data_IF_666187985333
#
_entry.id   IF_666187985333
#
_cell.length_a   1.000
_cell.length_b   1.000
_cell.length_c   1.000
_cell.angle_alpha   90.00
_cell.angle_beta   90.00
_cell.angle_gamma   90.00
#
_symmetry.space_group_name_H-M   'P 1'
#
loop_
_entity.id
_entity.type
_entity.pdbx_description
1 polymer ?
#
# COMPACT_ATOMS: atom_id res chain seq x y z
N UNK A 1 -12.01 1.50 -4.01
CA UNK A 1 -10.74 0.30 -3.55
C UNK A 1 -11.92 -0.49 -2.66
N UNK A 2 -12.37 -1.84 -3.63
CA UNK A 2 -12.73 -2.94 -3.20
C UNK A 2 -12.97 -4.05 -2.28
N UNK A 3 -13.49 -4.20 -1.23
CA UNK A 3 -13.02 -5.49 -0.09
C UNK A 3 -11.80 -6.33 -0.57
N UNK A 4 -11.05 -6.13 0.13
CA UNK A 4 -9.78 -7.37 -0.11
C UNK A 4 -9.91 -8.69 -0.59
N UNK A 5 -11.18 -8.86 0.63
CA UNK A 5 -11.11 -10.51 0.49
C UNK A 5 -12.32 -10.90 -0.60
N UNK A 6 -12.90 -9.46 -1.42
CA UNK A 6 -14.30 -9.87 -2.39
C UNK A 6 -13.17 -9.52 -3.39
N UNK A 7 -11.96 -9.15 -3.80
CA UNK A 7 -11.72 -8.58 -4.64
C UNK A 7 -10.86 -9.70 -5.59
N UNK A 8 -10.52 -10.63 -5.12
CA UNK A 8 -10.05 -11.55 -5.73
C UNK A 8 -10.38 -13.30 -5.58
N UNK A 9 -10.84 -14.13 -6.25
CA UNK A 9 -11.31 -15.49 -5.78
C UNK A 9 -10.62 -15.99 -5.02
N UNK A 10 -8.82 -15.83 -5.43
CA UNK A 10 -8.01 -16.71 -4.11
C UNK A 10 -8.50 -16.09 -2.86
N UNK A 11 -8.09 -15.10 -2.79
CA UNK A 11 -8.02 -14.37 -1.32
C UNK A 11 -9.91 -14.84 -0.50
N UNK A 12 -10.83 -14.73 -1.58
CA UNK A 12 -12.12 -15.38 -0.99
C UNK A 12 -12.18 -16.80 -0.66
N UNK A 13 -11.35 -17.61 -1.38
CA UNK A 13 -11.19 -19.13 -1.17
C UNK A 13 -10.11 -19.14 0.33
N UNK A 14 -9.60 -18.92 0.54
CA UNK A 14 -8.24 -18.53 1.44
C UNK A 14 -9.50 -18.09 2.76
N UNK A 15 -10.16 -16.91 2.72
CA UNK A 15 -10.92 -16.81 3.52
C UNK A 15 -11.89 -17.56 3.75
N UNK A 16 -12.70 -18.37 3.28
CA UNK A 16 -13.61 -19.54 3.07
C UNK A 16 -13.14 -20.72 4.08
N UNK A 17 -11.30 -20.80 3.72
CA UNK A 17 -11.10 -22.36 4.53
C UNK A 17 -10.85 -21.52 5.69
N UNK A 18 -10.07 -20.80 5.92
CA UNK A 18 -10.46 -20.25 7.19
C UNK A 18 -11.52 -20.54 7.96
N UNK A 19 -12.68 -20.32 7.79
CA UNK A 19 -13.86 -20.33 8.57
C UNK A 19 -14.34 -21.94 8.41
N UNK A 20 -14.12 -22.86 7.40
CA UNK A 20 -14.04 -24.34 7.32
C UNK A 20 -13.56 -24.68 8.56
N UNK A 21 -12.40 -24.82 8.61
CA UNK A 21 -11.26 -24.88 9.80
C UNK A 21 -11.65 -24.69 11.36
N UNK A 22 -12.07 -23.57 10.97
CA UNK A 22 -12.70 -23.06 12.40
C UNK A 22 -13.89 -23.40 12.90
N UNK A 23 -14.48 -23.93 11.91
CA UNK A 23 -16.04 -24.67 12.14
C UNK A 23 -16.00 -26.38 12.14
N UNK A 24 -14.90 -27.06 11.88
CA UNK A 24 -14.63 -27.92 12.03
C UNK A 24 -13.63 -28.18 13.32
N UNK A 25 -13.04 -27.18 13.68
CA UNK A 25 -12.54 -27.34 15.53
C UNK A 25 -13.80 -27.06 15.94
N UNK A 26 -13.81 -26.11 15.65
CA UNK A 26 -15.59 -25.80 17.05
C UNK A 26 -16.78 -27.00 17.20
N UNK A 27 -17.27 -27.51 15.98
CA UNK A 27 -17.82 -28.92 15.92
C UNK A 27 -16.92 -29.86 16.89
N UNK A 28 -15.71 -30.12 16.53
CA UNK A 28 -15.29 -31.31 17.23
C UNK A 28 -15.05 -31.22 18.70
N UNK A 29 -14.12 -29.82 18.88
CA UNK A 29 -14.69 -29.30 20.35
C UNK A 29 -16.14 -29.88 21.04
N UNK A 30 -17.46 -29.46 20.67
CA UNK A 30 -18.52 -29.46 20.78
C UNK A 30 -18.78 -30.83 21.52
N UNK A 31 -18.52 -31.97 20.30
CA UNK A 31 -18.34 -33.20 19.96
C UNK A 31 -18.02 -34.06 21.31
N UNK A 32 -16.95 -33.69 21.02
CA UNK A 32 -15.73 -34.63 21.99
C UNK A 32 -15.17 -33.95 23.24
N UNK A 33 -15.23 -32.46 23.71
CA UNK A 33 -15.06 -32.14 24.53
C UNK A 33 -16.42 -31.39 25.34
N UNK A 34 -17.36 -31.35 24.91
CA UNK A 34 -18.81 -30.50 25.47
C UNK A 34 -19.76 -32.02 25.36
N UNK A 35 -19.36 -33.28 24.93
CA UNK A 35 -20.46 -34.18 24.89
C UNK A 35 -21.74 -33.69 24.38
N UNK A 36 -22.07 -32.66 22.97
CA UNK A 36 -23.24 -32.60 22.76
C UNK A 36 -23.42 -33.15 21.22
N UNK A 37 -24.83 -33.95 20.93
CA UNK A 37 -25.30 -34.48 19.99
C UNK A 37 -24.80 -34.55 18.97
N UNK A 38 -24.01 -35.50 17.74
CA UNK A 38 -23.83 -34.79 16.56
C UNK A 38 -23.95 -33.61 15.88
N UNK A 39 -25.60 -34.13 15.68
CA UNK A 39 -26.20 -32.91 15.11
C UNK A 39 -26.10 -31.82 15.50
N UNK A 40 -26.63 -31.23 16.51
CA UNK A 40 -26.35 -30.26 17.32
C UNK A 40 -24.76 -29.57 17.54
N UNK A 41 -24.22 -30.08 17.54
CA UNK A 41 -22.58 -29.76 17.20
C UNK A 41 -22.23 -29.10 15.51
N UNK A 42 -23.01 -30.08 15.00
CA UNK A 42 -22.78 -29.34 13.26
C UNK A 42 -23.59 -28.14 13.20
N UNK A 43 -24.69 -27.94 13.81
CA UNK A 43 -25.72 -27.01 12.69
C UNK A 43 -25.07 -25.80 14.33
N UNK A 44 -24.69 -26.25 15.27
CA UNK A 44 -24.00 -25.36 15.90
C UNK A 44 -23.39 -24.36 15.67
N UNK A 45 -21.90 -24.98 15.59
CA UNK A 45 -20.51 -24.61 14.99
C UNK A 45 -20.96 -24.08 13.49
N UNK A 46 -21.75 -24.58 12.66
CA UNK A 46 -22.48 -23.98 11.28
C UNK A 46 -22.61 -22.66 11.08
N UNK A 47 -23.59 -22.59 12.02
CA UNK A 47 -24.96 -21.29 12.36
C UNK A 47 -23.63 -20.23 12.85
N UNK A 48 -23.09 -20.68 14.05
CA UNK A 48 -21.77 -19.64 14.46
C UNK A 48 -21.16 -19.05 13.46
N UNK A 49 -20.10 -20.09 12.62
CA UNK A 49 -19.21 -19.62 11.70
C UNK A 49 -19.55 -18.77 11.04
N UNK A 50 -20.46 -19.03 10.24
CA UNK A 50 -21.27 -19.08 8.82
C UNK A 50 -21.87 -17.56 9.65
N UNK A 51 -22.41 -17.04 10.41
CA UNK A 51 -22.57 -15.98 10.52
C UNK A 51 -21.39 -14.48 10.82
N UNK A 52 -20.33 -15.45 11.97
CA UNK A 52 -19.59 -14.22 12.12
C UNK A 52 -18.76 -14.32 10.48
N UNK A 53 -18.35 -15.49 9.65
CA UNK A 53 -18.28 -15.17 8.47
C UNK A 53 -18.70 -14.02 7.70
N UNK A 54 -19.92 -13.71 7.82
CA UNK A 54 -20.48 -13.01 7.04
C UNK A 54 -20.78 -11.38 7.57
N UNK A 55 -20.35 -11.34 8.94
CA UNK A 55 -20.36 -10.14 9.55
C UNK A 55 -18.55 -9.56 9.51
N UNK A 56 -17.74 -10.53 9.25
CA UNK A 56 -16.26 -10.48 9.31
C UNK A 56 -16.11 -9.70 7.79
N UNK A 57 -16.69 -9.73 6.91
CA UNK A 57 -16.68 -9.14 5.49
C UNK A 57 -16.72 -7.85 5.41
N UNK A 58 -17.87 -7.55 6.05
CA UNK A 58 -18.41 -6.39 7.07
C UNK A 58 -17.30 -5.25 7.00
N UNK A 59 -16.71 -5.99 8.50
CA UNK A 59 -15.84 -5.32 9.21
C UNK A 59 -14.90 -4.42 8.41
N UNK A 60 -14.44 -5.00 7.27
CA UNK A 60 -13.70 -3.87 6.06
C UNK A 60 -14.30 -2.61 6.11
N UNK A 61 -15.29 -2.43 6.36
CA UNK A 61 -15.59 -0.85 6.13
C UNK A 61 -15.38 -0.41 7.02
N UNK A 62 -15.69 -0.26 8.54
CA UNK A 62 -15.50 0.61 9.41
C UNK A 62 -13.25 1.23 9.73
N UNK A 63 -12.66 -0.54 9.96
CA UNK A 63 -11.81 -0.24 9.54
C UNK A 63 -10.91 0.36 8.27
N UNK A 64 -11.63 0.98 7.12
CA UNK A 64 -10.81 1.66 6.20
C UNK A 64 -11.37 3.35 6.60
N UNK A 65 -12.31 3.79 7.17
CA UNK A 65 -12.53 5.25 7.52
C UNK A 65 -12.09 5.47 9.18
N UNK A 66 -11.82 4.34 10.13
CA UNK A 66 -11.94 4.49 11.39
C UNK A 66 -9.74 4.56 11.27
N UNK A 67 -9.31 5.15 10.27
CA UNK A 67 -7.44 5.35 10.38
C UNK A 67 -7.46 5.95 11.53
N UNK A 68 -5.48 5.51 12.08
CA UNK A 68 -4.81 6.36 12.62
C UNK A 68 -4.29 7.81 12.26
N UNK A 69 -4.84 8.23 10.78
CA UNK A 69 -4.39 9.12 10.58
C UNK A 69 -5.70 10.00 10.16
N UNK A 70 -6.86 9.57 10.96
CA UNK A 70 -8.16 10.49 11.03
C UNK A 70 -8.70 10.38 12.54
N UNK A 71 -7.70 10.07 13.67
CA UNK A 71 -8.75 9.86 15.05
C UNK A 71 -7.43 9.71 16.01
N UNK A 72 -7.67 10.56 16.80
CA UNK A 72 -6.34 10.36 18.27
C UNK A 72 -6.53 8.44 18.39
N UNK A 73 -5.35 8.59 19.24
CA UNK A 73 -5.36 6.92 19.64
C UNK A 73 -6.89 6.44 20.77
N UNK A 74 -6.66 7.70 21.64
CA UNK A 74 -8.32 7.09 22.51
C UNK A 74 -9.54 6.63 21.54
N UNK A 75 -9.73 7.69 20.96
CA UNK A 75 -11.01 7.69 20.46
C UNK A 75 -10.93 6.80 18.91
N UNK A 76 -10.01 6.25 18.51
CA UNK A 76 -9.75 5.19 17.77
C UNK A 76 -10.07 3.58 18.28
N UNK A 77 -9.14 3.44 19.73
CA UNK A 77 -9.71 2.12 20.69
C UNK A 77 -10.98 2.06 20.95
N UNK A 78 -11.57 3.26 21.31
CA UNK A 78 -13.22 3.18 21.94
C UNK A 78 -14.20 2.59 20.61
N UNK A 79 -13.80 3.59 19.24
CA UNK A 79 -14.37 3.30 18.24
C UNK A 79 -14.34 1.70 17.76
N UNK A 80 -13.31 1.44 17.83
CA UNK A 80 -13.02 0.04 17.63
C UNK A 80 -13.73 -1.08 19.52
N UNK A 81 -13.71 -0.59 20.22
CA UNK A 81 -14.05 -1.47 21.40
C UNK A 81 -15.93 -1.48 21.35
N UNK A 82 -16.47 -0.37 21.16
CA UNK A 82 -18.08 0.09 20.92
C UNK A 82 -18.43 -1.00 19.42
N UNK A 83 -17.46 -1.33 18.30
CA UNK A 83 -17.65 -2.37 17.52
C UNK A 83 -17.63 -3.34 17.39
N UNK A 84 -16.68 -3.72 18.49
CA UNK A 84 -16.26 -4.74 18.79
C UNK A 84 -17.97 -5.12 20.01
N UNK A 85 -18.09 -4.81 20.84
CA UNK A 85 -18.93 -5.18 21.28
C UNK A 85 -20.04 -5.39 20.33
N UNK A 86 -20.77 -4.03 20.18
CA UNK A 86 -22.26 -4.27 18.74
C UNK A 86 -22.04 -5.94 18.52
N UNK A 87 -20.81 -6.14 17.69
CA UNK A 87 -20.59 -7.19 16.72
C UNK A 87 -20.49 -8.56 17.64
N UNK A 88 -19.94 -8.32 18.45
CA UNK A 88 -20.35 -9.57 19.32
C UNK A 88 -21.96 -9.61 19.65
N UNK A 89 -22.38 -8.74 20.28
CA UNK A 89 -23.88 -8.74 20.99
C UNK A 89 -24.24 -9.42 19.87
N UNK A 90 -24.75 -8.65 18.61
CA UNK A 90 -25.77 -9.02 17.63
C UNK A 90 -25.42 -10.96 17.30
N UNK A 91 -24.28 -10.66 17.05
CA UNK A 91 -23.36 -12.13 16.57
C UNK A 91 -24.24 -13.38 17.43
N UNK A 92 -24.09 -13.46 18.98
CA UNK A 92 -24.29 -14.04 19.82
C UNK A 92 -25.58 -13.63 19.90
N UNK A 93 -26.53 -13.00 19.73
CA UNK A 93 -28.20 -12.72 20.01
C UNK A 93 -28.71 -13.72 18.76
N UNK A 94 -28.35 -13.71 17.38
CA UNK A 94 -28.49 -14.53 16.01
C UNK A 94 -28.45 -15.54 15.94
N UNK A 95 -27.31 -16.09 16.34
CA UNK A 95 -27.04 -17.48 16.24
C UNK A 95 -27.73 -18.36 17.89
N UNK A 96 -27.64 -17.42 19.19
CA UNK A 96 -28.74 -17.87 20.05
C UNK A 96 -30.20 -18.10 19.34
N UNK A 97 -30.82 -17.18 18.40
CA UNK A 97 -32.17 -17.08 18.46
C UNK A 97 -32.41 -17.93 16.99
N UNK A 98 -31.76 -17.96 16.36
CA UNK A 98 -31.77 -19.05 14.85
C UNK A 98 -31.79 -20.55 15.72
N UNK A 99 -30.63 -20.86 16.71
CA UNK A 99 -30.25 -22.09 17.05
C UNK A 99 -31.58 -22.37 18.29
N UNK A 100 -32.26 -21.86 19.13
CA UNK A 100 -32.60 -21.95 20.16
C UNK A 100 -33.92 -22.26 19.78
N UNK A 101 -34.82 -20.96 18.39
CA UNK A 101 -36.42 -21.34 18.31
C UNK A 101 -36.82 -21.70 16.85
N UNK A 102 -35.25 -22.28 15.99
CA UNK A 102 -35.80 -22.72 14.91
C UNK A 102 -35.18 -24.24 14.41
N UNK A 103 -33.76 -24.32 15.11
CA UNK A 103 -33.34 -25.41 14.92
C UNK A 103 -32.82 -26.54 15.69
N UNK A 104 -32.99 -26.75 17.08
CA UNK A 104 -32.56 -27.11 17.85
C UNK A 104 -33.51 -27.42 19.25
N UNK A 105 -34.24 -28.34 19.80
CA UNK A 105 -35.49 -28.35 20.59
C UNK A 105 -34.85 -29.05 21.75
N UNK A 106 -33.81 -29.63 22.09
CA UNK A 106 -33.01 -30.30 23.33
C UNK A 106 -33.33 -29.77 24.52
N UNK A 107 -33.78 -30.16 25.37
CA UNK A 107 -33.26 -29.54 26.62
C UNK A 107 -31.95 -29.64 26.92
N UNK A 108 -31.06 -30.63 26.86
CA UNK A 108 -29.80 -30.37 27.42
C UNK A 108 -28.95 -28.90 26.53
N UNK A 109 -29.51 -28.95 25.21
CA UNK A 109 -28.87 -28.37 24.27
C UNK A 109 -29.27 -26.40 24.91
N UNK A 110 -30.41 -26.68 24.91
CA UNK A 110 -30.87 -24.87 25.65
C UNK A 110 -30.00 -24.46 27.21
N UNK A 111 -30.16 -25.91 28.08
CA UNK A 111 -28.97 -25.49 29.24
C UNK A 111 -27.58 -25.26 28.72
N UNK A 112 -27.26 -26.10 27.53
CA UNK A 112 -25.46 -25.38 27.30
C UNK A 112 -25.37 -24.33 26.71
N UNK A 113 -26.53 -24.07 25.84
CA UNK A 113 -26.15 -22.30 25.17
C UNK A 113 -26.37 -21.25 25.97
N UNK A 114 -27.29 -21.49 26.77
CA UNK A 114 -27.79 -20.65 27.97
C UNK A 114 -26.61 -20.57 28.65
N UNK A 115 -25.96 -21.11 28.61
CA UNK A 115 -24.64 -21.18 29.74
C UNK A 115 -23.65 -20.55 29.05
N UNK A 116 -23.25 -21.00 27.72
CA UNK A 116 -22.40 -20.95 27.10
C UNK A 116 -22.19 -19.08 26.27
N UNK A 117 -23.24 -18.77 26.04
CA UNK A 117 -23.50 -16.49 26.03
C UNK A 117 -21.79 -16.15 26.54
N UNK A 118 -21.91 -16.26 27.79
CA UNK A 118 -20.77 -15.47 27.73
C UNK A 118 -19.36 -15.41 27.81
N UNK A 119 -18.81 -16.72 27.68
CA UNK A 119 -17.84 -17.55 26.40
C UNK A 119 -17.87 -16.85 25.27
N UNK A 120 -19.01 -16.98 24.42
CA UNK A 120 -19.13 -16.99 23.16
C UNK A 120 -18.90 -15.38 23.21
N UNK A 121 -19.52 -14.40 23.80
CA UNK A 121 -18.89 -12.94 23.40
C UNK A 121 -17.80 -12.59 23.62
N UNK A 122 -17.08 -13.40 24.66
CA UNK A 122 -15.68 -13.19 24.63
C UNK A 122 -14.89 -13.43 23.01
N UNK A 123 -15.13 -14.32 22.89
CA UNK A 123 -14.64 -15.13 21.70
C UNK A 123 -14.89 -14.36 20.43
N UNK A 124 -16.58 -13.80 20.50
CA UNK A 124 -16.67 -12.65 19.43
C UNK A 124 -16.11 -11.27 19.84
N UNK A 125 -15.50 -11.08 20.86
CA UNK A 125 -14.62 -9.70 20.97
C UNK A 125 -13.11 -10.30 20.16
N UNK A 126 -12.68 -11.52 20.37
CA UNK A 126 -11.07 -12.23 19.92
C UNK A 126 -11.80 -12.00 18.52
N UNK A 127 -12.20 -12.69 17.75
CA UNK A 127 -12.08 -12.63 16.45
C UNK A 127 -12.68 -11.49 15.61
N UNK A 128 -13.21 -10.42 16.63
CA UNK A 128 -13.43 -8.71 16.22
C UNK A 128 -12.06 -8.68 15.80
N UNK A 129 -11.21 -8.67 17.26
CA UNK A 129 -9.65 -7.91 17.05
C UNK A 129 -9.19 -8.88 16.28
N UNK A 130 -8.83 -10.28 15.86
CA UNK A 130 -8.07 -10.68 14.97
C UNK A 130 -8.24 -10.29 13.17
N UNK A 131 -9.55 -9.89 12.89
CA UNK A 131 -10.42 -9.72 11.61
C UNK A 131 -9.41 -8.27 11.63
N UNK A 132 -9.71 -7.34 12.52
CA UNK A 132 -9.73 -5.68 12.51
C UNK A 132 -8.13 -5.87 12.37
N UNK A 133 -7.25 -6.35 13.27
CA UNK A 133 -5.95 -6.87 12.83
C UNK A 133 -4.85 -7.24 11.33
N UNK A 134 -5.98 -7.96 10.74
CA UNK A 134 -5.45 -8.86 9.47
C UNK A 134 -6.13 -7.20 8.60
N UNK A 135 -7.02 -6.84 8.59
CA UNK A 135 -7.72 -5.50 7.87
C UNK A 135 -6.67 -4.42 8.10
N UNK A 136 -6.28 -4.26 8.68
CA UNK A 136 -4.68 -3.03 9.21
C UNK A 136 -3.43 -3.28 8.36
N UNK A 137 -3.27 -5.36 8.47
CA UNK A 137 -1.89 -5.20 8.26
C UNK A 137 -2.44 -4.98 6.65
N UNK A 138 -3.53 -5.38 5.86
CA UNK A 138 -3.49 -5.72 4.73
C UNK A 138 -3.45 -4.12 4.29
N UNK A 139 -4.73 -3.21 4.92
CA UNK A 139 -5.15 -1.64 4.46
C UNK A 139 -3.34 -0.68 4.11
N UNK A 140 -2.60 -1.09 5.86
CA UNK A 140 -1.09 0.20 5.53
C UNK A 140 -0.02 -0.91 4.97
N UNK A 141 -0.18 -2.24 4.36
CA UNK A 141 0.89 -2.63 3.80
C UNK A 141 0.59 -2.34 1.76
N UNK A 142 -0.68 -1.96 1.60
CA UNK A 142 -0.94 -2.12 0.18
C UNK A 142 -0.82 -0.12 0.14
N UNK A 143 -1.08 0.88 1.13
CA UNK A 143 -0.77 2.13 1.35
C UNK A 143 1.29 2.25 1.22
N UNK A 144 1.89 1.35 2.04
CA UNK A 144 2.95 1.33 2.22
C UNK A 144 3.73 1.31 0.85
N UNK A 145 3.49 0.41 -0.07
CA UNK A 145 3.69 -0.33 -1.83
C UNK A 145 3.42 0.99 -2.39
N UNK A 146 2.09 1.61 -2.17
CA UNK A 146 1.75 2.75 -3.27
C UNK A 146 2.66 3.88 -3.15
N UNK A 147 2.64 3.99 -1.99
CA UNK A 147 3.69 5.11 -1.11
C UNK A 147 5.41 4.68 -1.99
N UNK A 148 6.29 3.62 -1.85
CA UNK A 148 7.45 3.50 -2.39
C UNK A 148 7.30 3.60 -4.07
N UNK A 149 5.87 3.11 -4.75
CA UNK A 149 6.23 3.04 -6.21
C UNK A 149 6.35 4.68 -6.68
N UNK A 150 5.38 5.46 -5.47
CA UNK A 150 4.92 6.75 -6.33
C UNK A 150 6.32 7.34 -5.80
N UNK A 151 7.37 7.20 -4.71
CA UNK A 151 8.87 7.67 -4.31
C UNK A 151 9.70 7.38 -5.59
N UNK A 152 9.88 6.05 -6.04
CA UNK A 152 10.42 5.48 -7.07
C UNK A 152 9.77 6.27 -8.42
N UNK A 153 9.06 6.13 -8.75
CA UNK A 153 8.79 7.26 -9.87
C UNK A 153 8.93 8.99 -9.76
N UNK A 154 8.39 9.19 -8.59
CA UNK A 154 9.24 10.72 -8.32
C UNK A 154 10.80 11.03 -8.82
N UNK A 155 11.67 10.03 -7.72
CA UNK A 155 12.71 10.06 -7.95
C UNK A 155 13.43 9.88 -9.59
N UNK A 156 12.59 8.83 -10.73
CA UNK A 156 12.97 8.91 -11.86
C UNK A 156 12.38 10.14 -12.58
N UNK A 157 11.38 10.92 -12.22
CA UNK A 157 11.25 12.13 -12.61
C UNK A 157 12.31 13.19 -12.65
N UNK A 158 12.77 13.44 -11.57
CA UNK A 158 13.93 14.35 -10.80
C UNK A 158 15.38 13.98 -11.64
N UNK A 159 15.36 12.50 -12.09
CA UNK A 159 16.81 12.32 -13.15
C UNK A 159 16.54 12.29 -14.66
N UNK A 160 15.30 12.32 -14.65
CA UNK A 160 15.11 13.06 -15.67
C UNK A 160 15.23 14.39 -16.16
N UNK A 161 14.18 15.19 -15.26
CA UNK A 161 14.60 16.66 -15.07
C UNK A 161 15.78 17.06 -15.38
N UNK A 162 17.21 16.63 -14.33
CA UNK A 162 18.47 16.77 -14.39
C UNK A 162 18.92 16.62 -15.66
N UNK A 163 18.44 15.08 -16.16
CA UNK A 163 19.46 15.09 -17.60
C UNK A 163 18.75 15.68 -18.59
N UNK A 164 17.67 15.97 -18.47
CA UNK A 164 16.93 17.12 -19.74
C UNK A 164 18.10 18.74 -19.45
N UNK A 165 17.70 19.16 -18.14
CA UNK A 165 18.63 19.86 -17.57
C UNK A 165 20.06 20.43 -18.14
N UNK A 166 20.79 19.29 -18.19
CA UNK A 166 22.42 19.20 -18.45
C UNK A 166 22.83 18.88 -19.80
N UNK A 167 21.70 18.09 -20.97
CA UNK A 167 21.42 18.15 -22.05
C UNK A 167 21.55 19.49 -22.92
N UNK A 168 20.33 20.84 -22.00
CA UNK A 168 20.22 21.66 -22.38
C UNK A 168 21.77 22.79 -22.18
N UNK A 169 21.95 22.62 -21.32
CA UNK A 169 23.46 23.36 -20.72
C UNK A 169 24.11 23.48 -21.58
N UNK A 170 24.43 21.65 -22.87
CA UNK A 170 25.43 21.69 -23.40
C UNK A 170 25.43 22.04 -24.95
N UNK A 171 24.15 22.87 -24.86
CA UNK A 171 23.65 23.01 -26.60
C UNK A 171 24.14 22.06 -27.58
N UNK A 172 23.34 20.88 -28.29
CA UNK A 172 24.09 19.64 -28.77
C UNK A 172 24.55 20.31 -30.14
N UNK A 173 23.12 21.44 -30.69
CA UNK A 173 23.59 21.95 -32.06
C UNK A 173 25.22 22.67 -32.02
N UNK A 174 25.09 23.34 -31.31
CA UNK A 174 25.94 24.32 -31.09
C UNK A 174 27.50 23.41 -31.22
N UNK A 175 27.34 22.32 -30.55
CA UNK A 175 28.39 21.47 -30.35
C UNK A 175 28.96 20.85 -31.85
N UNK A 176 27.71 20.16 -32.75
CA UNK A 176 27.59 19.92 -34.27
C UNK A 176 28.24 20.75 -35.00
N UNK A 177 27.56 21.92 -34.71
CA UNK A 177 28.07 22.82 -35.79
C UNK A 177 29.69 23.53 -35.73
N UNK A 178 29.89 23.69 -34.55
CA UNK A 178 31.72 24.12 -34.05
C UNK A 178 32.59 22.93 -34.89
N UNK A 179 31.92 21.39 -34.74
CA UNK A 179 32.76 20.52 -34.84
C UNK A 179 32.70 20.48 -36.72
N UNK A 180 32.09 20.37 -37.35
CA UNK A 180 31.46 20.82 -38.91
C UNK A 180 32.56 21.73 -39.13
N UNK A 181 32.24 22.63 -38.67
CA UNK A 181 33.64 24.14 -39.08
C UNK A 181 34.86 23.91 -38.72
N UNK A 182 35.31 22.83 -37.63
CA UNK A 182 36.52 22.67 -37.56
C UNK A 182 36.98 21.78 -38.87
N UNK A 183 36.32 20.75 -39.15
CA UNK A 183 36.82 19.71 -40.15
C UNK A 183 36.58 20.41 -41.49
N UNK A 184 36.21 21.17 -41.64
CA UNK A 184 36.39 22.11 -42.96
C UNK A 184 37.79 22.83 -43.19
N UNK A 185 37.92 23.23 -41.69
CA UNK A 185 39.39 23.71 -41.68
C UNK A 185 40.21 22.92 -41.90
N UNK A 186 40.39 21.99 -41.26
CA UNK A 186 41.04 20.44 -41.18
C UNK A 186 42.07 20.71 -42.45
N UNK A 187 41.51 21.01 -43.55
CA UNK A 187 41.82 20.93 -45.10
C UNK A 187 41.64 22.32 -45.51
N UNK A 188 40.90 23.43 -45.11
CA UNK A 188 41.35 24.48 -46.26
C UNK A 188 42.42 25.59 -44.72
N UNK A 189 42.37 25.62 -43.83
CA UNK A 189 42.93 26.53 -42.89
C UNK A 189 43.68 25.78 -41.72
N UNK A 190 44.66 24.96 -41.52
CA UNK A 190 44.91 23.78 -40.28
C UNK A 190 44.99 24.64 -39.02
N UNK A 191 45.62 25.93 -38.97
CA UNK A 191 46.08 27.14 -37.99
C UNK A 191 44.94 27.37 -37.17
N UNK A 192 43.32 27.80 -38.06
CA UNK A 192 42.52 28.12 -37.73
C UNK A 192 41.70 27.13 -36.88
N UNK A 193 41.75 25.54 -37.61
CA UNK A 193 41.41 24.28 -37.18
C UNK A 193 41.70 23.87 -35.42
N UNK A 194 42.43 24.40 -35.54
CA UNK A 194 43.74 23.89 -34.19
C UNK A 194 43.04 25.57 -33.14
N UNK A 195 43.41 26.30 -33.65
CA UNK A 195 42.81 27.82 -32.49
C UNK A 195 41.27 26.91 -32.11
N UNK A 196 40.48 27.07 -33.12
CA UNK A 196 38.82 26.36 -32.97
C UNK A 196 38.33 25.41 -31.96
N UNK A 197 39.43 24.57 -32.08
CA UNK A 197 39.38 22.80 -31.35
C UNK A 197 39.69 23.77 -29.72
N UNK A 198 40.92 24.69 -29.55
CA UNK A 198 41.24 25.22 -28.00
C UNK A 198 40.03 26.09 -27.72
N UNK A 199 39.35 26.64 -28.70
CA UNK A 199 38.16 27.89 -28.16
C UNK A 199 37.07 26.79 -27.76
N UNK A 200 36.61 25.73 -28.17
CA UNK A 200 35.38 25.13 -28.03
C UNK A 200 36.10 24.18 -26.91
N UNK A 201 37.07 23.29 -26.65
CA UNK A 201 37.80 23.17 -25.33
C UNK A 201 37.63 23.85 -24.30
N UNK A 202 37.79 25.13 -24.14
CA UNK A 202 37.77 26.11 -23.26
C UNK A 202 36.59 26.29 -22.84
N UNK A 203 35.32 26.77 -24.28
CA UNK A 203 33.95 26.90 -23.49
C UNK A 203 33.17 25.67 -23.19
N UNK A 204 33.59 24.45 -23.27
CA UNK A 204 33.05 23.10 -22.65
C UNK A 204 33.11 23.63 -21.20
N UNK A 205 34.17 23.13 -20.82
CA UNK A 205 34.99 22.97 -19.52
C UNK A 205 34.31 24.80 -18.71
N UNK A 206 34.57 25.80 -19.49
CA UNK A 206 33.58 26.70 -18.80
C UNK A 206 32.11 26.48 -18.67
N UNK A 207 31.54 25.74 -18.98
CA UNK A 207 29.87 25.28 -19.33
C UNK A 207 29.48 24.18 -18.25
N UNK A 208 30.55 23.29 -18.31
CA UNK A 208 30.07 22.23 -17.18
C UNK A 208 30.88 22.24 -15.93
N UNK A 209 32.05 23.09 -15.67
CA UNK A 209 32.61 23.39 -14.48
C UNK A 209 31.65 24.49 -13.73
N UNK A 210 30.84 24.99 -14.36
CA UNK A 210 30.05 26.74 -13.40
C UNK A 210 28.95 25.70 -12.58
N UNK A 211 28.84 24.79 -12.85
CA UNK A 211 27.55 23.68 -12.25
C UNK A 211 27.55 23.73 -10.74
N UNK A 212 29.30 23.44 -10.48
CA UNK A 212 29.09 23.42 -8.75
C UNK A 212 28.96 24.92 -7.92
N UNK A 213 28.96 25.86 -8.74
CA UNK A 213 28.78 27.03 -7.90
C UNK A 213 27.69 27.89 -8.06
N UNK A 214 26.94 27.77 -7.00
CA UNK A 214 25.65 28.78 -6.97
C UNK A 214 25.64 30.30 -7.32
N UNK A 215 26.44 30.56 -7.46
CA UNK A 215 26.78 32.39 -8.60
C UNK A 215 27.92 32.02 -9.11
N UNK A 216 28.11 33.07 -10.36
CA UNK A 216 29.14 33.32 -11.20
C UNK A 216 29.18 34.54 -10.93
N UNK A 217 30.37 35.79 -11.35
CA UNK A 217 30.62 36.80 -11.62
C UNK A 217 30.23 37.39 -13.37
N UNK A 218 28.94 38.37 -13.51
CA UNK A 218 29.23 38.93 -14.70
C UNK A 218 30.16 38.78 -15.71
N UNK A 219 31.35 39.06 -15.32
CA UNK A 219 32.45 38.64 -16.08
C UNK A 219 32.94 37.69 -16.52
N UNK A 220 32.26 36.66 -15.60
CA UNK A 220 32.69 35.13 -16.47
C UNK A 220 31.87 34.67 -17.36
N UNK A 221 30.59 35.15 -16.89
CA UNK A 221 29.49 35.59 -18.11
C UNK A 221 30.17 35.77 -19.78
N UNK A 222 30.06 37.32 -19.57
CA UNK A 222 30.81 37.55 -20.81
C UNK A 222 31.98 37.39 -21.17
N UNK A 223 32.83 36.79 -20.65
CA UNK A 223 34.01 35.81 -21.69
C UNK A 223 33.31 34.46 -21.71
N UNK A 224 32.47 33.75 -21.16
CA UNK A 224 31.91 32.80 -21.71
C UNK A 224 30.98 32.40 -23.28
N UNK A 225 30.19 33.82 -22.81
CA UNK A 225 29.62 34.51 -24.11
C UNK A 225 30.99 35.23 -25.47
N UNK A 226 31.80 35.30 -25.08
CA UNK A 226 32.71 36.25 -26.02
C UNK A 226 33.31 34.81 -26.84
N UNK A 227 33.73 33.73 -25.97
CA UNK A 227 34.34 32.31 -26.26
C UNK A 227 33.00 31.79 -27.46
N UNK A 228 31.70 31.91 -27.01
CA UNK A 228 30.79 31.09 -27.82
C UNK A 228 30.71 31.82 -29.10
N UNK A 229 31.25 33.69 -29.21
CA UNK A 229 30.59 34.19 -30.50
C UNK A 229 31.65 34.18 -31.16
N UNK A 230 32.93 33.70 -30.65
CA UNK A 230 34.43 33.57 -31.61
C UNK A 230 34.23 31.99 -32.44
N UNK A 231 33.49 31.45 -32.07
CA UNK A 231 33.29 30.04 -32.28
C UNK A 231 32.51 29.84 -33.52
N UNK A 232 31.39 30.65 -33.02
CA UNK A 232 29.91 30.74 -34.16
C UNK A 232 30.41 31.65 -35.20
#
# INVERSE_FOLDING_TARGET
MFNPFLKNRENLAVYLLIWIVLALFHWLALYYLLQITLTDAILDSAIYNILYAGIGISLWYPTRFITFESYSMPRLLLNHLMAAVVTSIIWVFLGYYILSNFLIKEKVYYEFISNSLAWRFVIGILFYAIIVSLNYVIIYYNNFREKELKESELNSLVKEAELKTLKYQINPHFIFNSLNSISSLTVSNPVKAREMTIKLSDFLRSTLSKNEKMKTTLSDELKTIKIYLDIE
#
